data_IF_813701805438
#
_entry.id   IF_813701805438
#
_cell.length_a   1.000
_cell.length_b   1.000
_cell.length_c   1.000
_cell.angle_alpha   90.00
_cell.angle_beta   90.00
_cell.angle_gamma   90.00
#
_symmetry.space_group_name_H-M   'P 1'
#
loop_
_entity.id
_entity.type
_entity.pdbx_description
1 polymer ?
#
# COMPACT_ATOMS: atom_id res chain seq x y z
N UNK A 1 14.65 -20.24 46.64
CA UNK A 1 13.52 -19.84 45.63
C UNK A 1 13.65 -20.22 44.74
N UNK A 2 13.08 -21.50 44.01
CA UNK A 2 13.47 -21.75 42.58
C UNK A 2 13.13 -20.71 41.30
N UNK A 3 13.72 -19.97 40.55
CA UNK A 3 13.48 -19.00 39.58
C UNK A 3 12.18 -19.46 38.78
N UNK A 4 11.02 -18.87 38.81
CA UNK A 4 10.31 -19.00 38.00
C UNK A 4 10.24 -19.33 36.25
N UNK A 5 10.37 -19.97 35.95
CA UNK A 5 10.75 -20.51 34.46
C UNK A 5 9.55 -19.33 33.38
N UNK A 6 10.34 -18.52 33.26
CA UNK A 6 9.56 -17.72 32.21
C UNK A 6 8.97 -18.33 30.61
N UNK A 7 8.41 -17.52 30.30
CA UNK A 7 7.50 -17.98 28.90
C UNK A 7 8.40 -18.30 28.17
N UNK A 8 10.29 -17.78 28.13
CA UNK A 8 10.51 -17.84 27.12
C UNK A 8 11.68 -19.46 27.04
N UNK A 9 11.01 -20.27 28.09
CA UNK A 9 11.61 -21.19 28.51
C UNK A 9 10.56 -22.46 28.36
N UNK A 10 9.31 -22.65 27.99
CA UNK A 10 8.23 -22.90 27.32
C UNK A 10 8.90 -23.97 26.59
N UNK A 11 8.69 -24.99 26.37
CA UNK A 11 8.45 -26.44 25.19
C UNK A 11 7.66 -25.87 24.02
N UNK A 12 7.83 -25.94 23.03
CA UNK A 12 7.34 -25.84 21.75
C UNK A 12 5.73 -26.01 22.11
N UNK A 13 5.11 -27.57 21.89
CA UNK A 13 4.59 -27.98 22.31
C UNK A 13 2.70 -27.10 22.96
N UNK A 14 3.29 -26.77 24.66
CA UNK A 14 2.99 -26.14 25.51
C UNK A 14 3.01 -24.57 24.95
N UNK A 15 3.90 -24.03 24.48
CA UNK A 15 3.71 -22.29 24.02
C UNK A 15 2.64 -22.33 23.00
N UNK A 16 2.69 -23.78 21.99
CA UNK A 16 1.53 -23.46 20.74
C UNK A 16 -0.07 -23.84 21.54
N UNK A 17 0.25 -24.85 22.39
CA UNK A 17 -0.96 -24.85 23.36
C UNK A 17 -2.11 -23.69 23.85
N UNK A 18 -1.10 -22.37 24.68
CA UNK A 18 -0.82 -20.79 25.12
C UNK A 18 -1.54 -20.26 23.95
N UNK A 19 -0.44 -20.30 22.72
CA UNK A 19 -1.01 -19.34 21.90
C UNK A 19 -2.47 -19.68 21.48
N UNK A 20 -2.73 -20.61 21.25
CA UNK A 20 -4.15 -20.75 21.03
C UNK A 20 -5.63 -20.62 21.44
N UNK A 21 -4.90 -19.90 23.22
CA UNK A 21 -6.04 -19.93 23.64
C UNK A 21 -6.22 -17.90 23.81
N UNK A 22 -4.93 -17.85 22.95
CA UNK A 22 -4.62 -15.98 23.55
C UNK A 22 -5.50 -14.93 21.93
N UNK A 23 -5.80 -14.17 22.24
CA UNK A 23 -6.32 -13.19 21.26
C UNK A 23 -4.87 -12.65 20.57
N UNK A 24 -5.33 -12.42 19.32
CA UNK A 24 -4.26 -12.21 18.49
C UNK A 24 -3.02 -10.99 18.47
N UNK A 25 -3.62 -9.96 19.49
CA UNK A 25 -3.34 -8.71 20.05
C UNK A 25 -1.83 -9.27 20.72
N UNK A 26 -2.57 -10.19 21.98
CA UNK A 26 -1.32 -10.88 23.06
C UNK A 26 -0.42 -11.54 22.19
N UNK A 27 -0.55 -12.06 21.69
CA UNK A 27 0.10 -13.39 20.66
C UNK A 27 0.97 -12.46 19.84
N UNK A 28 0.77 -11.17 19.34
CA UNK A 28 1.46 -10.71 18.05
C UNK A 28 2.36 -9.83 19.27
N UNK A 29 2.39 -9.19 20.30
CA UNK A 29 2.42 -8.45 21.73
C UNK A 29 3.55 -9.33 21.97
N UNK A 30 3.50 -10.92 22.25
CA UNK A 30 4.37 -11.87 23.03
C UNK A 30 5.52 -12.36 21.60
N UNK A 31 5.12 -11.91 20.12
CA UNK A 31 5.93 -12.45 19.19
C UNK A 31 6.94 -11.35 18.82
N UNK A 32 6.57 -10.34 19.57
CA UNK A 32 7.64 -9.61 19.29
C UNK A 32 8.83 -9.47 20.57
N UNK A 33 8.38 -10.08 21.75
CA UNK A 33 9.29 -10.37 22.76
C UNK A 33 9.79 -11.55 22.54
N UNK A 34 9.50 -12.62 22.18
CA UNK A 34 9.91 -13.97 22.46
C UNK A 34 10.01 -14.98 20.82
N UNK A 35 11.15 -15.11 20.73
CA UNK A 35 10.88 -16.15 19.57
C UNK A 35 10.79 -17.36 19.65
N UNK A 36 10.54 -18.05 20.36
CA UNK A 36 9.48 -19.51 20.99
C UNK A 36 8.40 -19.04 20.61
N UNK A 37 7.36 -18.53 21.30
CA UNK A 37 5.98 -17.72 20.56
C UNK A 37 6.20 -17.20 19.09
N UNK A 38 7.00 -16.99 18.26
CA UNK A 38 6.60 -16.57 16.81
C UNK A 38 6.94 -18.13 16.14
N UNK A 39 7.70 -19.00 16.61
CA UNK A 39 7.84 -20.29 15.83
C UNK A 39 6.32 -20.77 16.48
N UNK A 40 5.89 -21.07 17.82
CA UNK A 40 4.70 -21.76 17.77
C UNK A 40 3.70 -20.98 16.81
N UNK A 41 3.04 -20.07 16.68
CA UNK A 41 2.22 -18.91 16.30
C UNK A 41 2.22 -19.38 14.77
N UNK A 42 3.64 -19.53 13.90
CA UNK A 42 3.34 -20.11 12.83
C UNK A 42 2.41 -21.21 12.10
N UNK A 43 2.38 -22.13 12.89
CA UNK A 43 1.69 -23.54 13.09
C UNK A 43 0.07 -23.16 13.27
N UNK A 44 -0.09 -21.96 13.73
CA UNK A 44 -1.69 -21.58 13.83
C UNK A 44 -2.05 -21.19 12.55
N UNK A 45 -1.87 -20.65 11.70
CA UNK A 45 -2.35 -20.55 10.26
C UNK A 45 -3.39 -19.13 10.25
N UNK A 46 -2.90 -18.28 11.41
CA UNK A 46 -3.67 -16.94 11.66
C UNK A 46 -3.93 -16.16 10.37
N UNK A 47 -5.60 -15.54 9.96
CA UNK A 47 -5.32 -14.58 8.96
C UNK A 47 -6.10 -13.20 9.36
N UNK A 48 -6.06 -12.23 8.28
CA UNK A 48 -6.56 -10.91 8.76
C UNK A 48 -7.26 -11.14 7.38
N UNK A 49 -8.23 -10.31 7.24
CA UNK A 49 -8.81 -9.33 5.92
C UNK A 49 -8.49 -8.81 4.68
N UNK A 50 -7.22 -7.81 6.25
CA UNK A 50 -6.15 -7.10 4.90
C UNK A 50 -5.09 -6.18 6.18
N UNK A 51 -4.09 -6.13 5.29
CA UNK A 51 -3.22 -5.15 5.68
C UNK A 51 -3.51 -3.59 4.93
N UNK A 52 -3.17 -2.61 5.38
CA UNK A 52 -3.27 -1.23 4.54
C UNK A 52 -1.45 -0.93 5.69
N UNK A 53 -0.66 -0.75 4.13
CA UNK A 53 0.30 0.03 3.94
C UNK A 53 0.19 2.09 4.29
N UNK A 54 0.08 2.79 5.32
CA UNK A 54 0.40 4.11 5.28
C UNK A 54 1.72 4.75 5.40
N UNK A 55 2.31 5.13 4.69
CA UNK A 55 3.98 6.13 4.69
C UNK A 55 3.74 7.74 3.92
N UNK A 56 3.69 8.02 4.91
CA UNK A 56 3.91 9.64 4.65
C UNK A 56 4.58 10.34 5.14
N UNK A 57 5.98 10.22 4.47
CA UNK A 57 7.35 11.24 5.11
C UNK A 57 7.10 12.51 4.94
N UNK A 58 8.07 13.09 5.75
CA UNK A 58 8.43 12.86 7.06
C UNK A 58 7.65 12.14 7.97
N UNK A 59 6.20 12.14 8.28
CA UNK A 59 5.51 12.05 9.38
C UNK A 59 5.45 10.55 9.60
N UNK A 60 4.21 10.09 8.89
CA UNK A 60 3.75 8.90 9.45
C UNK A 60 3.86 7.98 8.92
N UNK A 61 4.49 6.41 9.60
CA UNK A 61 4.74 5.04 9.03
C UNK A 61 3.96 4.91 10.09
N UNK A 62 2.55 3.53 9.34
CA UNK A 62 2.50 2.55 10.12
C UNK A 62 1.51 1.46 9.25
N UNK A 63 1.55 0.37 10.11
CA UNK A 63 0.77 -0.33 8.78
C UNK A 63 -0.34 -1.31 10.31
N UNK A 64 -2.01 -0.97 9.49
CA UNK A 64 -3.26 -1.62 10.25
C UNK A 64 -3.60 -2.76 9.28
N UNK A 65 -3.92 -3.55 10.60
CA UNK A 65 -4.20 -5.14 10.41
C UNK A 65 -5.79 -5.43 10.58
N UNK A 66 -6.54 -5.47 9.36
CA UNK A 66 -7.93 -5.11 9.57
C UNK A 66 -8.43 -6.56 9.39
N UNK A 67 -9.69 -6.96 9.73
CA UNK A 67 -10.17 -8.06 10.67
C UNK A 67 -11.42 -8.10 9.76
N UNK A 68 -12.16 -8.99 9.24
CA UNK A 68 -13.16 -9.11 8.69
C UNK A 68 -14.92 -8.75 9.47
N UNK A 69 -14.64 -8.63 10.57
CA UNK A 69 -15.57 -8.18 11.52
C UNK A 69 -15.29 -6.11 11.32
N UNK A 70 -16.45 -5.92 10.94
CA UNK A 70 -15.73 -3.80 10.35
C UNK A 70 -15.97 -3.20 12.19
N UNK A 71 -16.75 -4.36 12.85
CA UNK A 71 -16.65 -3.39 14.51
C UNK A 71 -15.62 -4.08 15.02
N UNK A 72 -14.86 -4.58 15.05
CA UNK A 72 -13.52 -4.89 15.36
C UNK A 72 -12.83 -3.91 15.15
N UNK A 73 -11.82 -3.81 16.12
CA UNK A 73 -10.72 -2.88 16.30
C UNK A 73 -9.35 -3.12 15.87
N UNK A 74 -9.18 -2.52 14.79
CA UNK A 74 -7.38 -2.70 14.18
C UNK A 74 -6.37 -2.62 14.63
N UNK A 75 -5.78 -3.60 13.87
CA UNK A 75 -4.45 -3.73 15.31
C UNK A 75 -3.47 -2.51 14.18
N UNK A 76 -2.97 -1.70 14.75
CA UNK A 76 -1.88 -0.65 14.09
C UNK A 76 -0.71 -0.92 15.03
N UNK A 77 0.32 -0.93 13.77
CA UNK A 77 1.91 -0.91 14.19
C UNK A 77 1.92 0.62 13.76
N UNK A 78 2.56 1.32 14.44
CA UNK A 78 3.15 2.85 13.69
C UNK A 78 4.36 2.92 14.48
N UNK A 79 5.15 3.99 13.34
CA UNK A 79 6.38 4.35 14.12
C UNK A 79 6.62 5.57 15.02
N UNK A 80 7.27 5.76 16.22
CA UNK A 80 7.23 7.46 16.98
C UNK A 80 8.49 7.08 17.66
N UNK A 81 8.99 8.18 17.17
CA UNK A 81 9.93 8.32 19.05
C UNK A 81 9.73 8.44 20.26
N UNK A 82 8.43 8.68 20.43
CA UNK A 82 8.11 8.75 21.67
C UNK A 82 6.71 7.96 21.95
N UNK A 83 6.47 7.81 22.95
CA UNK A 83 4.90 7.16 23.38
C UNK A 83 4.73 7.48 24.39
N UNK A 84 3.71 7.51 24.71
CA UNK A 84 3.05 7.50 26.37
C UNK A 84 3.54 6.57 27.07
N UNK A 85 3.25 5.44 26.86
CA UNK A 85 3.99 4.35 27.78
C UNK A 85 5.73 4.07 27.74
N UNK A 86 5.86 3.27 28.25
CA UNK A 86 7.42 3.14 28.67
C UNK A 86 7.71 2.07 27.07
N UNK A 87 9.00 2.34 26.75
CA UNK A 87 9.25 1.09 25.38
C UNK A 87 10.10 0.41 26.02
N UNK A 88 9.58 -1.48 25.98
CA UNK A 88 10.63 -2.51 26.46
C UNK A 88 11.34 -3.32 24.97
N UNK A 89 11.97 -3.89 25.65
CA UNK A 89 12.65 -4.96 24.55
C UNK A 89 12.12 -5.40 23.53
N UNK A 90 12.08 -5.74 22.17
CA UNK A 90 11.83 -6.63 21.48
C UNK A 90 12.68 -6.78 20.63
N UNK A 91 11.69 -7.79 19.77
CA UNK A 91 13.18 -8.63 18.38
C UNK A 91 12.59 -8.37 17.69
N UNK A 92 13.01 -7.56 15.68
CA UNK A 92 12.46 -8.03 14.33
C UNK A 92 13.35 -8.63 13.84
N UNK A 93 13.29 -9.38 13.05
CA UNK A 93 14.23 -10.00 12.05
C UNK A 93 15.81 -10.04 12.63
N UNK A 94 15.82 -10.33 13.63
CA UNK A 94 17.34 -10.79 14.82
C UNK A 94 17.73 -9.37 15.23
N UNK A 95 17.22 -8.56 15.05
CA UNK A 95 17.57 -6.75 15.75
C UNK A 95 17.07 -6.86 16.92
N UNK A 96 17.28 -6.11 17.63
CA UNK A 96 16.47 -5.78 18.91
C UNK A 96 16.26 -4.28 18.43
N UNK A 97 15.15 -4.23 18.76
CA UNK A 97 13.84 -3.28 18.64
C UNK A 97 13.53 -2.89 20.09
N UNK A 98 12.68 -1.55 20.04
CA UNK A 98 12.16 -1.35 21.41
C UNK A 98 10.53 -0.99 20.87
N UNK A 99 9.30 -1.11 21.77
CA UNK A 99 8.25 -1.06 21.47
C UNK A 99 7.50 -0.73 22.40
N UNK A 100 5.87 0.07 22.42
CA UNK A 100 5.00 -0.04 23.33
C UNK A 100 4.30 -0.42 23.34
N UNK A 101 3.78 -0.89 23.72
CA UNK A 101 1.58 -1.43 23.26
C UNK A 101 0.89 -0.71 24.37
N UNK A 102 -0.22 -0.22 23.54
CA UNK A 102 -1.65 0.22 24.59
C UNK A 102 -2.56 -0.26 23.46
N UNK A 103 -3.74 -1.03 24.04
CA UNK A 103 -4.89 -1.65 23.48
C UNK A 103 -3.74 -2.58 22.44
N UNK A 104 -4.74 -1.79 21.19
CA UNK A 104 -4.50 -2.58 20.33
C UNK A 104 -3.26 -1.93 18.73
N UNK A 105 -2.92 -0.45 19.77
CA UNK A 105 -1.66 -0.02 18.80
C UNK A 105 -0.31 -0.34 19.66
N UNK A 106 0.45 -0.83 18.45
CA UNK A 106 1.74 -0.98 18.62
C UNK A 106 2.64 0.09 18.14
N UNK A 107 3.47 0.44 19.38
CA UNK A 107 4.60 1.97 18.92
C UNK A 107 6.01 1.50 18.69
N UNK A 108 6.71 1.25 17.48
CA UNK A 108 7.62 0.73 17.98
C UNK A 108 8.54 1.96 17.70
N UNK A 109 9.75 2.39 18.53
CA UNK A 109 10.86 3.80 18.37
C UNK A 109 11.43 3.23 17.18
N UNK A 110 11.98 4.55 16.66
CA UNK A 110 12.92 4.41 15.20
C UNK A 110 13.68 5.53 15.57
N UNK A 111 14.74 5.47 14.87
CA UNK A 111 16.11 6.29 14.26
C UNK A 111 15.44 7.92 14.13
N UNK A 112 16.22 8.71 13.30
CA UNK A 112 16.07 9.83 13.21
C UNK A 112 16.36 10.28 11.73
N UNK A 113 16.81 8.93 10.67
CA UNK A 113 16.67 9.26 9.62
C UNK A 113 15.61 8.40 8.71
N UNK A 114 14.90 8.89 7.42
CA UNK A 114 13.95 8.48 6.46
C UNK A 114 14.43 6.90 5.89
N UNK A 115 15.40 6.24 6.26
CA UNK A 115 16.25 5.12 5.31
C UNK A 115 16.18 4.18 6.78
N UNK A 116 16.35 4.47 7.88
CA UNK A 116 15.87 3.62 9.26
C UNK A 116 14.92 3.38 9.33
N UNK A 117 13.65 4.51 9.21
CA UNK A 117 12.46 4.24 9.00
C UNK A 117 11.90 3.14 8.58
N UNK A 118 12.30 3.40 7.07
CA UNK A 118 11.88 2.37 5.43
C UNK A 118 12.84 0.96 6.05
N UNK A 119 13.94 1.05 6.58
CA UNK A 119 14.19 -0.35 6.98
C UNK A 119 13.73 -1.31 8.33
N UNK A 120 13.38 -0.02 9.19
CA UNK A 120 12.57 -1.24 10.21
C UNK A 120 11.08 -1.27 10.06
N UNK A 121 10.58 -0.24 9.13
CA UNK A 121 9.20 -0.78 8.62
C UNK A 121 9.05 -2.16 7.41
N UNK A 122 10.74 -2.32 6.74
CA UNK A 122 10.27 -3.31 5.91
C UNK A 122 10.82 -4.36 6.72
N UNK A 123 11.20 -4.70 8.06
CA UNK A 123 11.36 -6.11 8.80
C UNK A 123 10.52 -5.81 9.47
N UNK A 124 9.23 -4.70 10.09
CA UNK A 124 8.00 -5.26 10.83
C UNK A 124 7.09 -5.37 9.78
N UNK A 125 6.91 -4.98 8.55
CA UNK A 125 6.29 -6.01 7.40
C UNK A 125 6.30 -7.10 6.84
N UNK A 126 7.51 -7.89 6.83
CA UNK A 126 8.08 -8.86 6.93
C UNK A 126 7.96 -10.08 7.87
N UNK A 127 7.94 -9.68 9.46
CA UNK A 127 7.57 -10.33 10.46
C UNK A 127 6.47 -10.00 10.54
N UNK A 128 5.86 -9.60 10.02
CA UNK A 128 3.78 -9.37 10.60
C UNK A 128 3.83 -10.66 9.09
N UNK A 129 3.66 -10.47 7.92
CA UNK A 129 3.78 -10.93 7.32
C UNK A 129 4.13 -12.47 7.11
N UNK A 130 5.36 -13.50 7.81
CA UNK A 130 5.52 -14.22 8.57
C UNK A 130 4.68 -15.31 9.08
N UNK A 131 3.57 -14.26 10.36
CA UNK A 131 2.75 -15.01 11.36
C UNK A 131 1.10 -14.67 10.58
N UNK A 132 1.45 -13.54 9.45
CA UNK A 132 -0.27 -13.96 9.64
C UNK A 132 -0.36 -14.18 7.74
N UNK A 133 -1.32 -14.67 7.52
CA UNK A 133 -1.53 -14.91 5.76
C UNK A 133 -2.99 -13.99 6.14
N UNK A 134 -2.29 -12.65 4.93
CA UNK A 134 -3.18 -11.44 4.45
C UNK A 134 -4.04 -12.07 3.38
N UNK A 135 -5.30 -11.53 3.10
CA UNK A 135 -6.54 -11.98 1.87
C UNK A 135 -6.37 -10.46 1.24
N UNK A 136 -6.17 -9.10 1.55
CA UNK A 136 -6.76 -8.24 0.88
C UNK A 136 -5.15 -6.99 0.99
N UNK A 137 -4.69 -6.23 0.38
CA UNK A 137 -3.73 -5.15 0.59
C UNK A 137 -4.01 -3.88 0.04
N UNK A 138 -3.79 -3.11 0.71
CA UNK A 138 -4.01 -1.75 0.68
C UNK A 138 -2.86 -1.15 0.94
N UNK A 139 -2.49 0.37 0.22
CA UNK A 139 -1.52 0.96 -0.10
C UNK A 139 -1.91 2.44 -0.02
N UNK A 140 -1.42 3.25 0.60
CA UNK A 140 -1.00 4.53 0.47
C UNK A 140 -0.48 5.28 1.33
N UNK A 141 0.95 5.79 0.38
CA UNK A 141 1.98 6.58 0.54
C UNK A 141 1.64 7.89 -0.53
N UNK A 142 3.36 8.80 0.09
CA UNK A 142 3.53 10.09 -0.64
C UNK A 142 5.19 9.98 -1.12
N UNK A 143 5.77 8.89 -0.69
CA UNK A 143 6.99 8.30 -1.38
C UNK A 143 6.37 6.53 -2.00
N UNK A 144 7.69 6.97 -3.61
CA UNK A 144 7.41 5.26 -4.26
C UNK A 144 8.51 4.37 -3.43
N UNK A 145 8.27 3.45 -2.84
CA UNK A 145 8.87 2.43 -2.28
C UNK A 145 8.86 1.13 -2.59
N UNK A 146 9.50 0.42 -2.78
CA UNK A 146 9.41 -0.98 -3.77
C UNK A 146 9.65 -2.43 -2.97
N UNK A 147 9.45 -1.88 -1.30
CA UNK A 147 9.99 -3.70 -0.67
C UNK A 147 8.52 -3.91 -0.51
N UNK A 148 7.22 -3.29 -0.12
CA UNK A 148 5.96 -3.19 -0.49
C UNK A 148 5.84 -4.28 -1.89
N UNK A 149 6.44 -4.16 -2.84
CA UNK A 149 6.26 -5.27 -4.01
C UNK A 149 6.77 -6.51 -4.12
N UNK A 150 7.63 -6.83 -2.85
CA UNK A 150 8.26 -8.14 -3.10
C UNK A 150 7.02 -8.94 -2.16
N UNK A 151 6.16 -8.45 -1.48
CA UNK A 151 5.41 -9.11 -0.46
C UNK A 151 3.82 -9.45 -1.23
N UNK A 152 3.74 -8.50 -2.29
CA UNK A 152 2.12 -8.83 -3.04
C UNK A 152 2.40 -7.23 -4.20
N UNK A 153 1.56 -8.33 -5.72
CA UNK A 153 1.73 -6.84 -6.69
C UNK A 153 -0.15 -6.86 -6.79
N UNK A 154 -0.71 -7.21 -6.05
CA UNK A 154 -2.27 -7.03 -6.16
C UNK A 154 -2.67 -6.37 -4.72
N UNK A 155 -3.06 -5.61 -5.20
CA UNK A 155 -4.34 -4.67 -4.23
C UNK A 155 -5.57 -4.36 -4.43
N UNK A 156 -6.49 -4.20 -3.67
CA UNK A 156 -7.62 -4.00 -3.52
C UNK A 156 -7.43 -2.19 -3.55
N UNK A 157 -6.63 -1.45 -3.08
CA UNK A 157 -6.64 0.04 -3.23
C UNK A 157 -5.12 0.30 -3.19
N UNK A 158 -4.44 0.86 -3.97
CA UNK A 158 -3.32 1.66 -4.34
C UNK A 158 -3.30 3.21 -4.06
N UNK A 159 -2.82 3.74 -3.27
CA UNK A 159 -2.53 5.53 -3.10
C UNK A 159 -1.32 6.19 -3.07
N UNK A 160 -1.34 7.12 -4.10
CA UNK A 160 -0.13 7.12 -3.71
C UNK A 160 0.04 9.47 -4.01
N UNK A 161 0.22 9.66 -3.30
CA UNK A 161 0.49 11.13 -3.08
C UNK A 161 1.78 12.23 -3.37
N UNK A 162 2.03 11.54 -4.52
CA UNK A 162 3.58 11.98 -4.62
C UNK A 162 3.81 12.93 -5.69
N UNK A 163 4.56 14.46 -5.57
CA UNK A 163 4.89 15.39 -6.45
C UNK A 163 5.71 14.44 -7.05
N UNK A 164 6.66 13.80 -7.54
CA UNK A 164 7.70 13.19 -8.04
C UNK A 164 7.54 12.31 -8.64
N UNK A 165 6.53 11.36 -9.37
CA UNK A 165 7.26 9.89 -9.73
C UNK A 165 7.44 9.58 -11.26
N UNK A 166 8.37 9.14 -11.48
CA UNK A 166 9.46 8.87 -13.00
C UNK A 166 8.47 8.09 -13.44
N UNK A 167 9.04 8.15 -14.77
CA UNK A 167 8.22 7.13 -16.16
C UNK A 167 7.92 5.91 -16.02
N UNK A 168 9.10 5.48 -15.19
CA UNK A 168 9.18 4.22 -15.36
C UNK A 168 8.63 3.54 -14.26
N UNK A 169 8.65 4.31 -12.80
CA UNK A 169 7.72 4.15 -11.60
C UNK A 169 6.43 3.69 -12.54
N UNK A 170 5.31 4.89 -12.94
CA UNK A 170 4.36 4.74 -13.48
C UNK A 170 4.06 3.76 -14.50
N UNK A 171 5.38 3.27 -15.45
CA UNK A 171 5.23 2.06 -15.88
C UNK A 171 4.89 0.95 -15.56
N UNK A 172 5.27 0.83 -14.28
CA UNK A 172 5.49 -0.32 -13.42
C UNK A 172 3.98 -0.27 -12.85
N UNK A 173 4.11 0.87 -12.00
CA UNK A 173 2.44 0.34 -11.74
C UNK A 173 1.23 0.16 -12.39
N UNK A 174 1.21 0.63 -14.02
CA UNK A 174 0.21 0.31 -15.22
C UNK A 174 0.40 -1.04 -15.69
N UNK A 175 1.64 -1.45 -15.73
CA UNK A 175 1.70 -2.68 -16.40
C UNK A 175 1.98 -4.02 -15.42
N UNK A 176 2.65 -3.61 -14.19
CA UNK A 176 2.87 -4.97 -13.33
C UNK A 176 1.97 -5.16 -12.13
N UNK A 177 1.75 -3.77 -11.96
CA UNK A 177 0.36 -3.84 -10.42
C UNK A 177 -1.10 -4.52 -10.94
N UNK A 178 -1.99 -5.61 -10.30
CA UNK A 178 -2.88 -5.56 -10.24
C UNK A 178 -3.61 -4.97 -9.04
N UNK A 179 -4.64 -3.92 -9.70
CA UNK A 179 -4.92 -2.83 -8.73
C UNK A 179 -6.51 -2.77 -9.05
N UNK A 180 -7.30 -3.25 -7.76
CA UNK A 180 -9.12 -2.64 -8.28
C UNK A 180 -9.50 -1.54 -8.50
N UNK A 181 -8.65 -0.39 -7.45
CA UNK A 181 -8.92 0.99 -7.43
C UNK A 181 -7.14 1.58 -7.00
N UNK A 182 -6.85 1.89 -8.33
CA UNK A 182 -5.28 3.47 -8.65
C UNK A 182 -5.69 4.40 -8.28
N UNK A 183 -5.12 5.33 -7.62
CA UNK A 183 -5.28 6.49 -7.36
C UNK A 183 -4.33 7.51 -7.19
N UNK A 184 -3.67 8.28 -7.61
CA UNK A 184 -2.42 9.15 -7.96
C UNK A 184 -2.62 10.81 -7.94
N UNK A 185 -2.07 11.28 -6.96
CA UNK A 185 -2.37 12.64 -6.86
C UNK A 185 -1.01 13.19 -6.75
N UNK A 186 -1.02 13.91 -7.81
CA UNK A 186 0.00 14.67 -7.69
C UNK A 186 -0.18 16.24 -7.77
N UNK A 187 0.47 16.62 -6.77
CA UNK A 187 0.48 18.05 -6.23
C UNK A 187 2.06 18.82 -6.24
N UNK A 188 1.62 20.36 -6.77
CA UNK A 188 2.88 21.07 -6.41
C UNK A 188 3.57 21.34 -5.33
N UNK A 189 4.79 21.32 -4.99
CA UNK A 189 5.69 21.60 -4.29
C UNK A 189 5.97 22.64 -3.85
N UNK A 190 5.63 23.85 -2.63
CA UNK A 190 5.53 25.34 -2.70
C UNK A 190 7.32 25.50 -2.28
N UNK A 191 7.47 26.18 -3.22
CA UNK A 191 9.27 26.39 -3.33
C UNK A 191 10.07 26.19 -4.32
N UNK A 192 9.60 25.39 -5.31
CA UNK A 192 10.32 25.04 -6.37
C UNK A 192 10.24 26.46 -7.41
N UNK A 193 11.27 27.27 -7.41
CA UNK A 193 11.32 28.40 -7.89
C UNK A 193 11.69 28.35 -9.47
N UNK A 194 11.46 27.46 -10.36
CA UNK A 194 11.48 26.89 -11.65
C UNK A 194 10.97 26.24 -12.26
N UNK A 195 9.23 26.47 -12.39
CA UNK A 195 8.22 26.15 -12.86
C UNK A 195 8.74 24.96 -14.31
N UNK A 196 9.67 25.78 -14.92
CA UNK A 196 10.33 25.56 -16.60
C UNK A 196 11.35 24.56 -15.97
N UNK A 197 12.01 24.00 -15.26
CA UNK A 197 12.87 23.11 -15.30
C UNK A 197 12.54 21.71 -13.75
N UNK A 198 11.19 22.12 -13.90
CA UNK A 198 10.52 20.59 -13.05
C UNK A 198 10.38 19.82 -14.22
N UNK A 199 10.83 19.29 -14.84
CA UNK A 199 10.84 18.36 -16.06
C UNK A 199 9.10 18.12 -16.86
N UNK A 200 8.80 18.50 -17.98
CA UNK A 200 7.69 18.41 -18.77
C UNK A 200 7.50 16.96 -18.97
N UNK A 201 6.85 17.05 -17.33
CA UNK A 201 6.37 15.61 -16.78
C UNK A 201 5.74 14.47 -18.28
N UNK A 202 6.73 13.36 -18.43
CA UNK A 202 5.95 12.46 -19.39
C UNK A 202 5.14 11.73 -19.10
N UNK A 203 4.57 12.00 -17.82
CA UNK A 203 3.03 10.90 -17.44
C UNK A 203 2.33 11.15 -18.79
N UNK A 204 1.74 11.43 -19.36
CA UNK A 204 0.89 11.77 -20.20
C UNK A 204 1.32 10.46 -21.17
N UNK A 205 2.49 10.05 -21.47
CA UNK A 205 3.31 9.14 -22.08
C UNK A 205 2.60 7.71 -21.62
N UNK A 206 2.90 7.03 -20.27
CA UNK A 206 2.58 6.16 -19.88
C UNK A 206 1.03 6.15 -19.44
N UNK A 207 -0.01 6.92 -19.51
CA UNK A 207 -1.08 6.97 -19.55
C UNK A 207 -1.44 6.78 -21.12
N UNK A 208 -1.29 7.00 -21.67
CA UNK A 208 -1.78 7.49 -23.37
C UNK A 208 -1.56 5.56 -23.71
N UNK A 209 -0.55 5.20 -23.84
CA UNK A 209 0.38 3.72 -23.78
C UNK A 209 -1.02 2.78 -22.87
N UNK A 210 -0.95 3.27 -21.65
CA UNK A 210 -1.92 2.51 -21.06
C UNK A 210 -3.12 2.30 -21.31
N UNK A 211 -4.10 3.46 -21.73
CA UNK A 211 -5.54 3.37 -22.97
C UNK A 211 -5.32 2.98 -23.54
N UNK A 212 -4.26 3.05 -24.98
CA UNK A 212 -4.05 1.91 -26.27
C UNK A 212 -3.90 0.65 -26.03
N UNK A 213 -3.01 0.21 -24.58
CA UNK A 213 -3.31 -1.68 -24.57
C UNK A 213 -4.46 -1.87 -24.39
N UNK A 214 -5.22 -1.20 -23.03
CA UNK A 214 -6.39 -1.45 -22.81
C UNK A 214 -7.40 -1.93 -23.54
N UNK A 215 -7.55 -0.45 -24.76
CA UNK A 215 -8.35 -1.35 -25.61
C UNK A 215 -7.98 -2.35 -26.98
N UNK A 216 -6.48 -2.39 -26.91
CA UNK A 216 -6.19 -3.29 -28.11
C UNK A 216 -6.51 -4.89 -26.59
N UNK A 217 -6.79 -4.68 -25.65
CA UNK A 217 -7.21 -6.20 -25.07
C UNK A 217 -5.79 -6.40 -24.38
N UNK A 218 -4.61 -5.55 -24.10
CA UNK A 218 -3.43 -6.10 -24.02
C UNK A 218 -3.41 -5.56 -22.06
N UNK A 219 -4.22 -5.17 -21.70
CA UNK A 219 -4.18 -4.68 -19.99
C UNK A 219 -5.26 -4.87 -19.46
N UNK A 220 -5.59 -5.53 -18.22
CA UNK A 220 -6.63 -5.82 -17.90
C UNK A 220 -6.37 -5.14 -15.95
N UNK A 221 -5.34 -4.64 -16.04
CA UNK A 221 -5.07 -4.92 -14.62
C UNK A 221 -5.80 -3.71 -13.24
N UNK A 222 -6.73 -2.82 -13.75
CA UNK A 222 -7.64 -2.11 -13.29
C UNK A 222 -8.72 -1.83 -12.97
N UNK A 223 -9.79 -1.61 -11.90
CA UNK A 223 -11.24 -1.56 -12.84
C UNK A 223 -11.48 0.16 -12.12
N UNK A 224 -10.84 0.68 -11.25
CA UNK A 224 -10.72 2.12 -11.33
C UNK A 224 -9.13 2.91 -11.53
N UNK A 225 -9.20 4.01 -12.21
CA UNK A 225 -7.94 4.40 -12.06
C UNK A 225 -8.31 5.88 -11.93
N UNK A 226 -7.64 6.82 -11.21
CA UNK A 226 -7.48 8.08 -11.08
C UNK A 226 -6.47 8.73 -10.53
N UNK A 227 -6.07 9.65 -11.69
CA UNK A 227 -5.41 10.42 -11.52
C UNK A 227 -5.36 12.20 -11.30
N UNK A 228 -5.02 13.04 -10.10
CA UNK A 228 -5.24 13.96 -10.28
C UNK A 228 -4.34 14.97 -10.06
N UNK A 229 -4.11 15.67 -10.99
CA UNK A 229 -2.79 16.70 -11.22
C UNK A 229 -2.90 18.11 -10.91
N UNK A 230 -2.15 18.76 -10.35
CA UNK A 230 -2.53 20.32 -9.77
C UNK A 230 -1.39 20.91 -10.55
N UNK A 231 -0.90 20.16 -11.54
CA UNK A 231 0.39 20.45 -12.60
C UNK A 231 -0.47 20.99 -13.71
N UNK A 232 0.03 21.80 -14.15
CA UNK A 232 -0.39 23.19 -15.54
C UNK A 232 -0.31 22.08 -16.66
N UNK A 233 0.18 20.75 -16.93
CA UNK A 233 0.32 20.00 -18.13
C UNK A 233 -0.79 19.37 -17.91
N UNK A 234 -1.77 18.93 -17.71
CA UNK A 234 -2.53 18.22 -17.56
C UNK A 234 -3.24 18.07 -18.89
N UNK A 235 -3.51 19.26 -19.71
CA UNK A 235 -4.27 19.51 -21.22
C UNK A 235 -3.18 18.32 -21.86
N UNK A 236 -1.98 17.53 -21.43
CA UNK A 236 -1.51 16.82 -22.33
C UNK A 236 -1.74 15.43 -21.89
N UNK A 237 -2.00 15.25 -20.65
CA UNK A 237 -2.59 13.75 -20.71
C UNK A 237 -4.15 13.77 -21.30
N UNK A 238 -5.01 14.81 -21.55
CA UNK A 238 -6.06 15.04 -21.95
C UNK A 238 -5.95 14.64 -23.81
N UNK A 239 -4.74 15.41 -24.43
CA UNK A 239 -4.69 15.64 -25.62
C UNK A 239 -4.17 14.30 -25.99
N UNK A 240 -3.11 13.26 -25.65
CA UNK A 240 -2.95 12.55 -25.50
C UNK A 240 -3.68 11.17 -25.82
N UNK A 241 -4.22 11.00 -24.44
CA UNK A 241 -5.28 10.21 -24.70
C UNK A 241 -6.42 10.79 -25.89
N UNK A 242 -6.85 11.59 -25.91
CA UNK A 242 -7.75 11.98 -26.86
C UNK A 242 -6.90 11.17 -28.44
N UNK A 243 -5.91 11.69 -28.59
CA UNK A 243 -5.47 11.07 -29.90
C UNK A 243 -5.65 9.11 -30.30
N UNK A 244 -5.31 8.84 -28.84
CA UNK A 244 -5.36 7.55 -28.82
C UNK A 244 -6.99 7.06 -28.83
N UNK A 245 -7.84 7.91 -28.25
CA UNK A 245 -9.48 7.32 -28.80
C UNK A 245 -9.71 7.82 -29.97
N UNK A 246 -9.46 8.60 -30.89
CA UNK A 246 -9.78 8.80 -31.93
C UNK A 246 -9.08 8.05 -33.03
N UNK A 247 -8.01 7.47 -32.31
CA UNK A 247 -7.29 6.33 -33.46
C UNK A 247 -7.97 5.28 -33.33
N UNK A 248 -8.53 4.57 -31.83
CA UNK A 248 -9.56 3.68 -31.49
C UNK A 248 -10.44 3.00 -32.50
N UNK A 249 -10.61 2.15 -33.09
CA UNK A 249 -11.66 1.25 -34.05
C UNK A 249 -13.02 1.29 -33.26
N UNK A 250 -12.98 1.29 -31.92
CA UNK A 250 -13.79 1.05 -31.14
C UNK A 250 -14.74 1.59 -30.87
N UNK A 251 -16.13 1.71 -30.71
CA UNK A 251 -17.73 2.34 -30.40
C UNK A 251 -17.34 3.24 -29.35
N UNK A 252 -18.00 4.23 -29.60
CA UNK A 252 -18.08 5.41 -29.02
C UNK A 252 -19.64 5.35 -28.20
N UNK A 253 -20.16 4.68 -27.08
CA UNK A 253 -21.62 5.02 -27.38
C UNK A 253 -22.35 5.77 -26.15
N UNK A 254 -21.69 6.86 -25.60
CA UNK A 254 -22.39 7.91 -25.40
C UNK A 254 -21.93 8.94 -24.44
N UNK A 255 -22.51 10.09 -23.83
CA UNK A 255 -22.01 11.46 -23.38
C UNK A 255 -22.25 11.76 -22.06
N UNK A 256 -23.11 11.03 -21.13
CA UNK A 256 -23.69 11.11 -19.66
C UNK A 256 -22.20 11.02 -18.71
N UNK A 257 -21.76 12.41 -18.43
CA UNK A 257 -20.59 12.67 -17.09
C UNK A 257 -19.06 11.82 -18.12
N UNK A 258 -19.17 11.91 -19.23
CA UNK A 258 -17.94 10.92 -19.49
C UNK A 258 -17.90 10.07 -21.18
N UNK A 259 -17.26 10.19 -21.63
CA UNK A 259 -16.74 9.13 -22.87
C UNK A 259 -17.12 7.54 -22.53
N UNK A 260 -18.32 6.69 -23.08
CA UNK A 260 -17.48 5.43 -22.85
C UNK A 260 -17.02 5.26 -24.17
N UNK A 261 -16.70 3.34 -24.01
CA UNK A 261 -15.55 3.31 -24.68
C UNK A 261 -16.36 1.30 -24.72
N UNK A 262 -16.10 0.67 -25.54
CA UNK A 262 -16.52 -0.70 -25.78
C UNK A 262 -15.27 -1.44 -26.07
N UNK A 263 -14.71 -2.09 -25.85
CA UNK A 263 -13.81 -3.20 -26.26
C UNK A 263 -14.47 -4.05 -27.27
N UNK A 264 -13.62 -4.79 -28.14
CA UNK A 264 -14.29 -6.07 -28.49
C UNK A 264 -14.55 -7.13 -28.05
N UNK A 265 -14.18 -7.39 -26.77
CA UNK A 265 -14.39 -8.71 -26.14
C UNK A 265 -15.96 -8.60 -24.86
N UNK A 266 -16.05 -6.96 -25.35
CA UNK A 266 -17.77 -6.54 -24.61
C UNK A 266 -17.14 -5.73 -23.50
N UNK A 267 -15.81 -5.85 -23.11
CA UNK A 267 -16.17 -4.89 -21.74
C UNK A 267 -16.30 -3.71 -21.94
N UNK A 268 -16.59 -2.52 -21.11
CA UNK A 268 -17.03 -1.47 -21.58
C UNK A 268 -15.91 -0.64 -20.46
N UNK A 269 -15.46 0.90 -20.81
CA UNK A 269 -15.15 1.53 -19.83
C UNK A 269 -15.68 3.32 -19.93
N UNK A 270 -15.84 3.80 -18.56
CA UNK A 270 -16.12 5.73 -18.90
C UNK A 270 -14.75 6.04 -18.50
N UNK A 271 -14.18 7.12 -19.54
CA UNK A 271 -13.54 7.88 -19.44
C UNK A 271 -13.55 9.22 -19.33
N UNK A 272 -13.12 9.72 -18.24
CA UNK A 272 -13.23 11.35 -18.41
C UNK A 272 -12.20 12.16 -18.10
N UNK A 273 -11.69 12.62 -18.63
CA UNK A 273 -10.33 13.52 -18.54
C UNK A 273 -10.73 14.99 -18.78
N UNK A 274 -9.89 15.47 -18.23
CA UNK A 274 -9.72 17.12 -17.89
C UNK A 274 -8.67 17.67 -17.69
N UNK A 275 -8.51 19.25 -17.98
CA UNK A 275 -7.15 19.68 -17.69
C UNK A 275 -6.27 19.36 -16.30
N UNK A 276 -7.31 18.94 -15.02
CA UNK A 276 -6.81 18.33 -14.00
C UNK A 276 -6.56 16.72 -13.58
N UNK A 277 -7.98 16.18 -13.92
CA UNK A 277 -8.02 14.90 -13.87
C UNK A 277 -7.89 13.96 -14.90
N UNK A 278 -8.03 12.59 -14.76
CA UNK A 278 -7.77 11.53 -15.82
C UNK A 278 -8.85 10.32 -15.16
N UNK A 279 -9.75 10.25 -15.21
CA UNK A 279 -10.52 8.90 -14.70
C UNK A 279 -10.69 7.20 -15.71
N UNK A 280 -10.80 6.53 -15.16
CA UNK A 280 -10.88 5.29 -15.67
C UNK A 280 -11.96 4.41 -15.05
N UNK A 281 -12.79 3.80 -15.40
CA UNK A 281 -13.84 3.17 -14.32
C UNK A 281 -14.32 2.01 -15.70
N UNK A 282 -14.21 0.83 -15.14
CA UNK A 282 -14.55 -0.37 -16.12
C UNK A 282 -16.00 -0.12 -15.84
N UNK A 283 -17.30 -0.67 -16.42
CA UNK A 283 -18.21 -0.53 -16.26
C UNK A 283 -18.86 -2.03 -16.00
N UNK A 284 -19.64 -2.60 -14.76
CA UNK A 284 -20.02 -3.97 -15.46
C UNK A 284 -21.12 -4.26 -16.18
#
# INVERSE_FOLDING_TARGET
MMPIKGFQHLPLLVSSAVVRQMDLVEILDLCLSFQNIRTATKSLHLSISGLKWIITSPGHFAINLIFNDPNQPKIIFKLAQTSTLEFFPGILNGKIIRFARSGNIFTVEWGSSVEEKLELFEDLTHEIMRILRVEKFYFWSNLFIDFVFFHTKKFETFIMDCPKITTDQMKFMFENLKVDTLKLIYFKVNGDQNPEQASQNSVHIPIANFVRKWLRGELDNFNHLSINSEISNGYLIERSVQEELRNSEQLREGWDNGVIFRRGDGKRVRINSNEYSFNFDLLN
#
